data_IF_013234400782
#
_entry.id   IF_013234400782
#
_cell.length_a   1.000
_cell.length_b   1.000
_cell.length_c   1.000
_cell.angle_alpha   90.00
_cell.angle_beta   90.00
_cell.angle_gamma   90.00
#
_symmetry.space_group_name_H-M   'P 1'
#
loop_
_entity.id
_entity.type
_entity.pdbx_description
1 polymer ?
#
# COMPACT_ATOMS: atom_id res chain seq x y z
N UNK A 1 -7.96 86.74 -33.98
CA UNK A 1 -6.84 86.44 -32.19
C UNK A 1 -7.46 85.02 -32.06
N UNK A 2 -6.61 84.24 -32.13
CA UNK A 2 -5.31 83.97 -32.83
C UNK A 2 -5.40 82.44 -34.09
N UNK A 3 -4.65 82.75 -34.87
CA UNK A 3 -3.41 82.06 -35.78
C UNK A 3 -2.98 80.72 -34.96
N UNK A 4 -3.49 79.86 -35.99
CA UNK A 4 -2.13 79.69 -37.74
C UNK A 4 -0.94 78.96 -36.69
N UNK A 5 -0.05 78.20 -36.75
CA UNK A 5 0.19 78.29 -38.31
C UNK A 5 1.53 76.83 -39.38
N UNK A 6 0.79 75.99 -39.56
CA UNK A 6 1.94 75.84 -40.79
C UNK A 6 2.74 74.63 -40.57
N UNK A 7 3.09 73.54 -40.99
CA UNK A 7 3.92 73.65 -42.34
C UNK A 7 5.50 73.00 -42.33
N UNK A 8 5.84 72.46 -42.82
CA UNK A 8 5.94 71.92 -44.27
C UNK A 8 6.75 70.17 -44.70
N UNK A 9 5.86 70.20 -46.01
CA UNK A 9 7.14 68.86 -46.93
C UNK A 9 8.02 69.21 -47.34
N UNK A 10 9.20 68.51 -47.65
CA UNK A 10 9.71 68.43 -48.88
C UNK A 10 10.56 66.98 -49.04
N UNK A 11 10.41 66.36 -50.23
CA UNK A 11 11.08 65.49 -50.26
C UNK A 11 12.57 65.52 -50.82
N UNK A 12 13.38 64.39 -51.33
CA UNK A 12 14.61 64.32 -51.94
C UNK A 12 15.21 62.69 -51.90
N UNK A 13 14.77 61.97 -52.97
CA UNK A 13 15.84 61.69 -53.59
C UNK A 13 17.44 60.95 -53.26
N UNK A 14 17.35 59.83 -53.04
CA UNK A 14 18.06 58.79 -54.20
C UNK A 14 19.65 58.63 -54.54
N UNK A 15 20.23 57.93 -53.59
CA UNK A 15 21.52 57.41 -54.56
C UNK A 15 22.16 56.33 -53.58
N UNK A 16 22.21 55.15 -53.74
CA UNK A 16 23.01 54.01 -54.21
C UNK A 16 24.30 53.94 -53.60
N UNK A 17 24.55 52.64 -52.91
CA UNK A 17 25.59 51.86 -52.67
C UNK A 17 25.65 50.47 -52.29
N UNK A 18 26.47 49.25 -53.32
CA UNK A 18 26.69 48.47 -52.86
C UNK A 18 25.81 47.29 -52.15
N UNK A 19 25.80 45.84 -52.25
CA UNK A 19 25.34 45.07 -51.66
C UNK A 19 26.83 44.54 -50.85
N UNK A 20 26.35 44.54 -49.79
CA UNK A 20 27.46 43.89 -48.58
C UNK A 20 27.55 42.71 -48.22
N UNK A 21 28.35 42.03 -48.80
CA UNK A 21 28.52 40.07 -48.57
C UNK A 21 28.13 39.71 -47.56
N UNK A 22 28.64 40.81 -46.19
CA UNK A 22 28.47 40.36 -44.95
C UNK A 22 26.83 40.59 -44.57
N UNK A 23 26.12 41.20 -45.20
CA UNK A 23 24.86 41.72 -45.12
C UNK A 23 24.30 40.89 -45.90
N UNK A 24 24.56 40.35 -46.95
CA UNK A 24 23.66 38.92 -47.68
C UNK A 24 23.46 37.75 -46.38
N UNK A 25 25.13 37.53 -45.85
CA UNK A 25 24.91 36.47 -45.30
C UNK A 25 23.61 36.65 -43.77
N UNK A 26 24.12 37.49 -43.24
CA UNK A 26 22.70 37.63 -42.22
C UNK A 26 21.48 37.55 -42.36
N UNK A 27 21.00 38.20 -43.91
CA UNK A 27 19.96 37.88 -43.98
C UNK A 27 19.47 36.68 -44.70
N UNK A 28 20.59 35.70 -44.62
CA UNK A 28 20.37 34.52 -44.78
C UNK A 28 20.17 33.46 -43.79
N UNK A 29 21.06 34.00 -42.82
CA UNK A 29 20.85 33.38 -41.17
C UNK A 29 19.33 33.44 -40.82
N UNK A 30 19.18 34.85 -40.88
CA UNK A 30 17.85 35.80 -40.30
C UNK A 30 16.65 34.90 -41.06
N UNK A 31 16.77 34.45 -42.47
CA UNK A 31 16.01 33.74 -43.43
C UNK A 31 15.41 31.85 -42.96
N UNK A 32 16.56 31.66 -42.87
CA UNK A 32 16.69 30.09 -42.24
C UNK A 32 16.30 30.16 -40.74
N UNK A 33 16.52 31.13 -39.97
CA UNK A 33 16.15 31.18 -38.13
C UNK A 33 14.54 31.20 -38.93
N UNK A 34 13.77 32.19 -39.43
CA UNK A 34 12.35 32.26 -39.91
C UNK A 34 11.68 31.46 -40.08
N UNK A 35 12.36 30.85 -41.29
CA UNK A 35 11.87 29.30 -41.51
C UNK A 35 11.96 27.97 -40.58
N UNK A 36 12.80 28.27 -39.68
CA UNK A 36 12.94 26.96 -38.85
C UNK A 36 11.76 27.30 -37.81
N UNK A 37 11.84 28.77 -37.42
CA UNK A 37 10.65 29.31 -36.28
C UNK A 37 8.79 29.01 -37.00
N UNK A 38 9.06 29.19 -38.14
CA UNK A 38 7.77 28.43 -38.74
C UNK A 38 7.58 27.09 -39.16
N UNK A 39 8.87 26.31 -39.06
CA UNK A 39 8.72 24.80 -38.96
C UNK A 39 8.29 24.40 -37.79
N UNK A 40 8.94 24.91 -36.96
CA UNK A 40 8.28 24.63 -35.22
C UNK A 40 6.84 25.17 -35.03
N UNK A 41 6.65 25.97 -35.02
CA UNK A 41 4.83 26.08 -35.26
C UNK A 41 3.97 25.40 -35.87
N UNK A 42 4.78 25.08 -37.15
CA UNK A 42 3.66 24.37 -38.00
C UNK A 42 3.68 22.73 -37.62
N UNK A 43 4.64 22.91 -36.51
CA UNK A 43 4.95 21.11 -36.07
C UNK A 43 4.52 20.96 -34.44
N UNK A 44 4.07 22.03 -33.86
CA UNK A 44 3.42 22.59 -32.60
C UNK A 44 1.71 23.29 -33.40
N UNK A 45 1.69 23.63 -34.25
CA UNK A 45 0.40 23.62 -34.69
C UNK A 45 -0.52 22.11 -35.36
N UNK A 46 0.42 20.84 -35.27
CA UNK A 46 -0.36 19.59 -35.42
C UNK A 46 -1.69 19.22 -34.63
N UNK A 47 -2.72 19.15 -34.99
CA UNK A 47 -4.14 19.21 -34.24
C UNK A 47 -3.22 17.87 -33.29
N UNK A 48 -3.78 17.89 -31.88
CA UNK A 48 -3.90 17.10 -30.89
C UNK A 48 -4.55 16.11 -31.70
N UNK A 49 -4.23 14.28 -31.93
CA UNK A 49 -5.24 13.40 -32.27
C UNK A 49 -6.57 13.86 -31.52
N UNK A 50 -7.97 14.15 -32.07
CA UNK A 50 -8.94 14.46 -31.34
C UNK A 50 -9.14 12.85 -30.79
N UNK A 51 -9.69 12.99 -29.38
CA UNK A 51 -10.68 12.00 -28.34
C UNK A 51 -9.57 11.13 -28.68
N UNK A 52 -8.91 10.99 -27.50
CA UNK A 52 -8.31 9.78 -26.49
C UNK A 52 -9.65 9.48 -26.11
N UNK A 53 -10.18 8.57 -26.87
CA UNK A 53 -11.67 7.41 -26.23
C UNK A 53 -11.03 7.38 -24.85
N UNK A 54 -12.23 8.13 -23.81
CA UNK A 54 -11.91 7.80 -22.62
C UNK A 54 -12.31 6.33 -22.29
N UNK A 55 -11.51 5.69 -22.47
CA UNK A 55 -11.03 4.20 -21.69
C UNK A 55 -12.25 4.19 -20.44
N UNK A 56 -13.20 2.97 -21.07
CA UNK A 56 -14.49 2.86 -20.07
C UNK A 56 -13.70 2.83 -18.32
N UNK A 57 -14.20 4.07 -17.62
CA UNK A 57 -13.54 3.95 -16.53
C UNK A 57 -14.32 2.71 -15.80
N UNK A 58 -13.38 1.64 -15.60
CA UNK A 58 -13.34 0.59 -14.98
C UNK A 58 -13.76 0.81 -13.35
N UNK A 59 -15.22 0.32 -13.18
CA UNK A 59 -15.95 0.94 -11.73
C UNK A 59 -14.99 0.85 -10.64
N UNK A 60 -14.88 1.98 -10.16
CA UNK A 60 -13.63 1.87 -8.86
C UNK A 60 -13.95 0.88 -8.23
N UNK A 61 -13.48 -0.38 -8.17
CA UNK A 61 -14.31 -1.87 -7.28
C UNK A 61 -14.19 -0.97 -5.72
N UNK A 62 -15.09 -1.00 -5.18
CA UNK A 62 -15.29 0.14 -3.29
C UNK A 62 -14.50 -1.09 -3.19
N UNK A 63 -13.56 -1.32 -2.52
CA UNK A 63 -13.15 -2.45 -1.85
C UNK A 63 -14.16 -2.79 -0.60
N UNK A 64 -14.73 -3.36 -0.42
CA UNK A 64 -15.61 -3.94 0.65
C UNK A 64 -14.77 -3.93 2.08
N UNK A 65 -15.08 -2.82 2.65
CA UNK A 65 -14.25 -3.46 4.27
C UNK A 65 -15.25 -4.32 4.54
N UNK A 66 -14.56 -5.64 5.01
CA UNK A 66 -14.64 -6.65 5.86
C UNK A 66 -13.80 -6.28 7.16
N UNK A 67 -15.29 -6.76 8.02
CA UNK A 67 -15.10 -6.61 9.44
C UNK A 67 -15.31 -7.66 10.14
N UNK A 68 -14.18 -7.66 11.50
CA UNK A 68 -14.76 -8.85 12.22
C UNK A 68 -15.92 -9.12 12.76
N UNK A 69 -16.53 -10.54 13.18
CA UNK A 69 -18.01 -10.80 13.49
C UNK A 69 -18.00 -9.75 14.67
N UNK A 70 -19.03 -8.99 15.57
CA UNK A 70 -18.81 -8.32 16.44
C UNK A 70 -19.23 -9.39 18.00
N UNK A 71 -18.37 -9.50 19.05
CA UNK A 71 -18.77 -10.51 20.17
C UNK A 71 -18.47 -9.51 21.62
N UNK A 72 -19.14 -9.82 22.61
CA UNK A 72 -19.09 -9.02 23.40
C UNK A 72 -17.50 -8.93 23.84
N UNK A 73 -17.17 -7.44 24.94
CA UNK A 73 -16.16 -7.72 25.47
C UNK A 73 -15.39 -8.39 26.22
N UNK A 74 -16.26 -8.96 27.41
CA UNK A 74 -16.06 -9.83 28.64
C UNK A 74 -15.74 -11.51 27.87
N UNK A 75 -15.93 -11.44 26.43
CA UNK A 75 -15.46 -12.78 25.79
C UNK A 75 -14.36 -13.08 24.96
N UNK A 76 -13.31 -13.66 24.80
CA UNK A 76 -13.07 -14.08 24.04
C UNK A 76 -13.30 -15.29 22.72
N UNK A 77 -13.14 -14.65 21.16
CA UNK A 77 -13.67 -15.20 20.35
C UNK A 77 -12.52 -15.70 19.09
N UNK A 78 -12.86 -17.11 18.70
CA UNK A 78 -11.81 -17.57 17.63
C UNK A 78 -12.93 -18.88 16.59
N UNK A 79 -11.93 -19.27 15.30
CA UNK A 79 -13.07 -20.30 14.90
C UNK A 79 -12.88 -21.24 15.71
N UNK A 80 -14.45 -22.20 15.41
CA UNK A 80 -14.84 -23.11 16.40
C UNK A 80 -13.97 -24.54 16.61
N UNK A 81 -12.98 -24.51 15.09
CA UNK A 81 -12.43 -25.77 14.78
C UNK A 81 -11.30 -25.47 15.51
N UNK A 82 -10.56 -24.21 16.67
CA UNK A 82 -9.49 -23.90 17.12
C UNK A 82 -10.01 -24.71 18.78
N UNK A 83 -11.56 -24.03 19.07
CA UNK A 83 -11.72 -24.91 20.60
C UNK A 83 -12.26 -26.36 20.68
N UNK A 84 -12.00 -26.95 19.41
CA UNK A 84 -12.99 -28.20 19.11
C UNK A 84 -11.58 -29.04 18.97
N UNK A 85 -10.29 -28.78 19.20
CA UNK A 85 -9.41 -29.77 18.41
C UNK A 85 -7.68 -29.36 19.47
N UNK A 86 -7.03 -30.35 19.98
CA UNK A 86 -5.71 -30.38 20.23
C UNK A 86 -4.86 -29.34 20.20
N UNK A 87 -5.65 -28.40 19.27
CA UNK A 87 -4.03 -27.15 18.70
C UNK A 87 -3.38 -26.19 19.67
N UNK A 88 -4.31 -26.13 20.51
CA UNK A 88 -3.61 -25.68 21.80
C UNK A 88 -3.69 -26.70 23.32
N UNK A 89 -3.50 -28.04 23.71
CA UNK A 89 -3.90 -28.77 24.26
C UNK A 89 -3.15 -28.11 25.78
N UNK A 90 -4.10 -28.41 26.78
CA UNK A 90 -3.63 -28.17 28.17
C UNK A 90 -2.60 -28.95 29.16
N UNK A 91 -1.45 -29.03 27.95
CA UNK A 91 -0.20 -29.72 28.83
C UNK A 91 1.27 -28.97 28.49
N UNK A 92 1.43 -28.78 30.08
CA UNK A 92 3.18 -28.56 29.95
C UNK A 92 3.93 -29.34 29.50
N UNK A 93 4.97 -28.96 28.67
CA UNK A 93 5.97 -29.18 27.89
C UNK A 93 7.35 -29.12 29.34
N UNK A 94 7.36 -29.41 30.16
CA UNK A 94 8.72 -29.83 31.15
C UNK A 94 10.24 -30.00 30.29
N UNK A 95 9.74 -30.82 29.35
CA UNK A 95 10.99 -31.46 28.95
C UNK A 95 11.43 -30.56 27.50
N UNK A 96 10.75 -29.66 27.04
CA UNK A 96 10.75 -28.69 26.01
C UNK A 96 9.62 -29.75 24.90
N UNK A 97 9.26 -28.43 23.99
CA UNK A 97 8.02 -28.80 23.15
C UNK A 97 8.53 -29.36 22.16
N UNK A 98 7.56 -30.55 21.46
CA UNK A 98 7.64 -31.08 20.41
C UNK A 98 8.16 -30.66 19.29
N UNK A 99 8.43 -30.81 17.97
CA UNK A 99 8.13 -30.19 16.64
C UNK A 99 7.56 -31.18 16.12
N UNK A 100 6.18 -31.22 15.60
CA UNK A 100 5.37 -31.87 14.83
C UNK A 100 5.47 -31.98 13.28
N UNK A 101 5.15 -32.73 12.36
CA UNK A 101 5.42 -32.67 11.16
C UNK A 101 4.17 -33.08 10.37
N UNK A 102 3.07 -32.23 9.68
CA UNK A 102 2.23 -32.84 9.47
C UNK A 102 0.93 -33.58 10.32
N UNK A 103 1.28 -33.64 11.25
CA UNK A 103 0.35 -34.25 12.40
C UNK A 103 -0.73 -34.17 12.77
N UNK A 104 -1.83 -34.44 12.47
CA UNK A 104 -3.19 -34.76 13.13
C UNK A 104 -2.99 -34.88 14.39
N UNK A 105 -3.84 -33.66 14.72
CA UNK A 105 -4.11 -33.65 15.85
C UNK A 105 -5.32 -34.05 16.31
N UNK A 106 -5.61 -34.39 17.78
CA UNK A 106 -6.73 -34.61 18.45
C UNK A 106 -7.89 -34.02 18.20
N UNK A 107 -9.12 -34.04 17.43
CA UNK A 107 -10.34 -33.14 17.31
C UNK A 107 -11.42 -34.18 17.59
N UNK A 108 -12.64 -33.35 17.87
CA UNK A 108 -14.13 -33.83 17.64
C UNK A 108 -14.57 -34.25 16.81
N UNK A 109 -15.28 -35.19 16.21
CA UNK A 109 -15.89 -35.65 14.92
C UNK A 109 -16.56 -34.03 14.38
N UNK A 110 -16.22 -34.05 12.63
CA UNK A 110 -16.27 -33.08 11.58
C UNK A 110 -15.96 -32.25 12.14
N UNK A 111 -14.09 -32.43 12.29
CA UNK A 111 -13.19 -31.02 12.62
C UNK A 111 -11.73 -32.01 12.49
N UNK A 112 -11.10 -32.09 11.26
CA UNK A 112 -9.83 -32.60 11.18
C UNK A 112 -8.80 -31.15 10.80
N UNK A 113 -7.48 -31.36 11.69
CA UNK A 113 -6.49 -30.61 12.24
C UNK A 113 -5.13 -31.54 11.52
N UNK A 114 -4.44 -31.06 11.17
CA UNK A 114 -3.18 -31.00 10.84
C UNK A 114 -2.22 -29.94 11.52
N UNK A 115 -0.84 -30.22 12.16
CA UNK A 115 0.16 -29.58 12.52
C UNK A 115 1.41 -29.75 12.00
N UNK A 116 1.92 -28.60 11.64
CA UNK A 116 3.83 -28.78 11.39
C UNK A 116 4.03 -27.17 12.33
N UNK A 117 5.12 -28.03 12.88
CA UNK A 117 5.58 -26.70 13.57
C UNK A 117 6.00 -27.20 15.32
N UNK A 118 6.34 -25.87 15.86
CA UNK A 118 6.98 -26.11 17.37
C UNK A 118 5.75 -26.20 17.83
N UNK A 119 4.79 -27.42 18.68
CA UNK A 119 3.59 -28.11 19.85
C UNK A 119 3.33 -26.44 20.21
N UNK A 120 2.25 -25.95 20.18
CA UNK A 120 1.35 -25.06 20.63
C UNK A 120 1.21 -25.35 22.22
N UNK A 121 0.93 -24.48 23.10
CA UNK A 121 0.01 -24.84 24.50
C UNK A 121 -1.01 -23.77 25.20
N UNK A 122 -1.47 -23.75 26.60
CA UNK A 122 -2.34 -22.91 26.58
C UNK A 122 -2.09 -21.44 26.79
N UNK A 123 -0.73 -21.15 26.90
CA UNK A 123 0.45 -19.69 27.02
C UNK A 123 -0.05 -19.37 25.72
N UNK A 124 0.02 -20.07 24.38
CA UNK A 124 -0.06 -19.38 23.24
C UNK A 124 -1.60 -19.12 22.62
N UNK A 125 -2.40 -19.93 23.09
CA UNK A 125 -4.13 -19.80 23.26
C UNK A 125 -3.88 -18.20 23.73
N UNK A 126 -3.92 -17.91 24.74
CA UNK A 126 -4.47 -16.84 25.75
C UNK A 126 -3.46 -15.38 24.79
N UNK A 127 -2.38 -15.67 24.34
CA UNK A 127 -1.95 -14.41 23.45
C UNK A 127 -2.59 -14.36 21.62
N UNK A 128 -2.80 -15.88 21.36
CA UNK A 128 -3.49 -15.74 20.27
C UNK A 128 -5.01 -15.42 20.35
N UNK A 129 -5.64 -15.49 21.09
CA UNK A 129 -7.05 -14.65 21.51
C UNK A 129 -7.04 -13.21 21.79
N UNK A 130 -6.27 -12.99 22.55
CA UNK A 130 -5.38 -11.79 22.58
C UNK A 130 -5.26 -10.32 21.86
N UNK A 131 -4.46 -11.37 21.08
CA UNK A 131 -4.19 -10.85 19.36
C UNK A 131 -5.43 -10.93 18.60
N UNK A 132 -6.22 -11.67 18.47
CA UNK A 132 -7.84 -11.44 17.69
C UNK A 132 -8.55 -10.21 18.18
N UNK A 133 -8.34 -10.03 19.36
CA UNK A 133 -9.19 -8.99 20.23
C UNK A 133 -9.00 -7.45 19.88
N UNK A 134 -7.04 -7.66 19.29
CA UNK A 134 -7.18 -6.08 19.51
C UNK A 134 -7.26 -6.01 17.84
N UNK A 135 -7.10 -7.06 16.78
CA UNK A 135 -6.87 -7.19 15.64
C UNK A 135 -8.58 -7.37 15.26
N UNK A 136 -9.81 -7.24 16.38
CA UNK A 136 -11.09 -6.90 16.07
C UNK A 136 -11.70 -5.37 15.62
N UNK A 137 -10.87 -4.47 16.11
CA UNK A 137 -11.02 -3.49 15.94
C UNK A 137 -10.29 -2.61 14.40
N UNK A 138 -9.77 -3.44 13.64
CA UNK A 138 -9.15 -3.06 12.49
C UNK A 138 -10.04 -4.10 11.55
N UNK A 139 -10.23 -3.68 10.26
CA UNK A 139 -10.90 -4.18 9.27
C UNK A 139 -10.01 -5.47 8.61
N UNK A 140 -10.06 -6.22 8.56
CA UNK A 140 -9.58 -6.94 6.90
C UNK A 140 -8.51 -6.29 6.23
N UNK A 141 -7.52 -7.16 6.26
CA UNK A 141 -6.75 -6.42 5.07
C UNK A 141 -5.85 -5.10 5.44
N UNK A 142 -6.08 -4.98 6.70
CA UNK A 142 -5.17 -4.02 7.09
C UNK A 142 -4.26 -3.97 8.81
N UNK A 143 -2.83 -3.78 8.12
CA UNK A 143 -1.98 -4.10 9.40
C UNK A 143 -2.68 -3.81 10.86
N UNK A 144 -2.80 -4.71 11.55
CA UNK A 144 -3.00 -4.30 13.25
C UNK A 144 -1.85 -3.94 14.14
N UNK A 145 -1.58 -2.89 14.82
CA UNK A 145 -0.19 -2.62 15.09
C UNK A 145 -0.84 -2.47 16.66
N UNK A 146 0.10 -2.74 17.75
CA UNK A 146 0.04 -2.69 19.05
C UNK A 146 1.72 -2.99 19.91
N UNK A 147 1.99 -2.76 20.61
CA UNK A 147 3.14 -2.50 21.72
C UNK A 147 3.15 -4.30 22.57
N UNK A 148 3.97 -4.32 22.86
CA UNK A 148 4.40 -5.68 23.48
C UNK A 148 4.27 -5.09 25.25
N UNK A 149 4.46 -3.93 25.60
CA UNK A 149 3.78 -3.45 26.74
C UNK A 149 2.71 -3.82 26.50
N UNK A 150 1.70 -3.62 26.15
CA UNK A 150 0.13 -3.28 26.32
C UNK A 150 -0.72 -4.52 25.78
N UNK A 151 0.14 -5.34 24.99
CA UNK A 151 -0.62 -6.63 24.88
C UNK A 151 -0.03 -8.06 26.13
N UNK A 152 1.36 -7.62 26.85
CA UNK A 152 1.42 -7.93 28.10
C UNK A 152 0.32 -7.89 29.22
N UNK A 153 0.13 -6.28 29.24
CA UNK A 153 -0.64 -5.81 30.12
C UNK A 153 -1.91 -6.27 30.37
N UNK A 154 -2.23 -6.75 28.78
CA UNK A 154 -3.65 -6.71 28.13
C UNK A 154 -4.10 -8.39 28.99
N UNK A 155 -2.57 -9.46 28.92
CA UNK A 155 -2.72 -10.78 29.47
C UNK A 155 -2.50 -11.22 30.78
N UNK A 156 -2.49 -9.35 31.62
CA UNK A 156 -2.19 -9.70 33.40
C UNK A 156 -0.55 -10.12 33.22
N UNK A 157 0.18 -9.88 32.52
CA UNK A 157 1.40 -10.42 33.03
C UNK A 157 2.62 -9.24 33.37
N UNK A 158 3.35 -9.13 33.40
CA UNK A 158 4.42 -8.58 34.28
C UNK A 158 5.40 -8.04 33.11
N UNK A 159 5.79 -6.77 32.74
CA UNK A 159 6.56 -6.43 31.85
C UNK A 159 7.74 -6.18 31.63
N UNK A 160 8.99 -7.24 32.58
CA UNK A 160 9.86 -6.94 32.53
C UNK A 160 10.81 -8.01 31.23
N UNK A 161 12.15 -7.73 31.32
CA UNK A 161 12.51 -8.43 30.12
C UNK A 161 12.30 -10.18 29.76
N UNK A 162 11.93 -10.41 31.10
CA UNK A 162 11.79 -12.02 30.79
C UNK A 162 10.51 -12.38 30.06
N UNK A 163 9.34 -11.21 30.27
CA UNK A 163 7.94 -11.64 29.86
C UNK A 163 8.16 -11.00 28.42
N UNK A 164 8.75 -10.32 27.77
CA UNK A 164 8.86 -9.67 26.73
C UNK A 164 10.00 -11.18 25.80
N UNK A 165 10.67 -11.90 26.34
CA UNK A 165 11.42 -12.66 26.04
C UNK A 165 10.62 -13.45 25.44
N UNK A 166 10.19 -13.92 26.25
CA UNK A 166 8.53 -15.05 26.47
C UNK A 166 7.64 -14.64 25.24
N UNK A 167 7.08 -13.65 25.35
CA UNK A 167 5.93 -13.05 24.33
C UNK A 167 6.64 -12.79 22.91
N UNK A 168 7.77 -13.01 22.69
CA UNK A 168 8.24 -12.62 21.60
C UNK A 168 8.47 -14.63 21.37
N UNK A 169 8.95 -15.17 21.99
CA UNK A 169 8.95 -16.58 21.41
C UNK A 169 7.53 -17.16 20.98
N UNK A 170 6.55 -16.51 21.88
CA UNK A 170 4.94 -17.42 21.73
C UNK A 170 4.96 -16.91 20.18
N UNK A 171 4.93 -15.26 20.25
CA UNK A 171 4.45 -14.72 18.84
C UNK A 171 5.29 -15.86 17.44
N UNK A 172 6.69 -15.64 17.66
CA UNK A 172 7.52 -16.21 16.64
C UNK A 172 6.75 -18.20 16.70
N UNK A 173 5.95 -18.74 17.51
CA UNK A 173 5.76 -19.72 17.44
C UNK A 173 4.74 -19.85 16.57
N UNK A 174 3.51 -18.89 17.15
CA UNK A 174 2.45 -18.86 16.15
C UNK A 174 2.64 -18.07 14.76
N UNK A 175 3.71 -17.60 14.31
CA UNK A 175 4.23 -17.46 13.05
C UNK A 175 4.64 -18.90 12.48
N UNK A 176 5.27 -19.35 13.15
CA UNK A 176 5.84 -20.73 12.46
C UNK A 176 5.09 -21.77 12.31
N UNK A 177 4.20 -21.98 12.72
CA UNK A 177 2.95 -23.17 12.71
C UNK A 177 1.99 -23.02 11.80
N UNK A 178 2.13 -23.82 10.91
CA UNK A 178 1.32 -24.35 9.84
C UNK A 178 0.25 -24.83 10.28
N UNK A 179 -0.97 -24.46 10.14
CA UNK A 179 -2.24 -25.32 10.54
C UNK A 179 -2.92 -25.90 9.17
N UNK A 180 -3.13 -26.76 8.96
CA UNK A 180 -4.19 -26.99 8.09
C UNK A 180 -5.40 -27.82 8.61
N UNK A 181 -6.30 -27.01 8.87
CA UNK A 181 -7.83 -27.47 8.96
C UNK A 181 -9.10 -27.63 8.55
N UNK A 182 -10.20 -28.43 8.34
CA UNK A 182 -11.03 -28.16 7.63
C UNK A 182 -12.16 -29.00 8.42
N UNK A 183 -13.55 -27.76 8.61
CA UNK A 183 -14.41 -28.06 9.37
C UNK A 183 -15.66 -28.12 8.41
N UNK A 184 -16.10 -29.43 8.15
CA UNK A 184 -17.16 -29.99 7.68
C UNK A 184 -18.43 -29.42 8.33
N UNK A 185 -18.94 -28.94 9.28
CA UNK A 185 -20.13 -28.58 9.61
C UNK A 185 -20.54 -27.19 8.93
#
# INVERSE_FOLDING_TARGET
MNAETTKPTAQAEASNAGIDPLSAKIKAIETRAIERSKRRRAQELLPFPPEAKAEPAIPEQIAQLIEFPQWPDDRRATAQAVFRSALFPAVSFRGGRPYLDGERLCSVEGVEVFFTGKRFDQSDLDVYLELLRIARKTPFGMECRFSAHSLLKALGRQTGNKDHKWLHSVIIRLCAGLVDMTDHQ
#
